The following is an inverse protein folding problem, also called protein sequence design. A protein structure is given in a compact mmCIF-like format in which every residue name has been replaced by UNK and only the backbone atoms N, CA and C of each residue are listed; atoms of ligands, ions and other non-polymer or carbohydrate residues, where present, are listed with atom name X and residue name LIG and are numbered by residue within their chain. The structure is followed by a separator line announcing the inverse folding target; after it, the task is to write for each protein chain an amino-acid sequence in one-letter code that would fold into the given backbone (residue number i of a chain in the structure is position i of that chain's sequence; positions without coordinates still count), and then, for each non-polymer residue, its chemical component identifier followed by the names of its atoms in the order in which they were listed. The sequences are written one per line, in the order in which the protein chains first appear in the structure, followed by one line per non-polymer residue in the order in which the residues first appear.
data_IF_524811458534
#
_entry.id   IF_524811458534
#
_cell.length_a   1.000
_cell.length_b   1.000
_cell.length_c   1.000
_cell.angle_alpha   90.00
_cell.angle_beta   90.00
_cell.angle_gamma   90.00
#
_symmetry.space_group_name_H-M   'P 1'
#
loop_
_entity.id
_entity.type
_entity.pdbx_description
1 polymer ?
#
# COMPACT_ATOMS: atom_id res chain seq x y z
N UNK A 1 8.63 -9.84 25.12
CA UNK A 1 8.44 -9.32 23.89
C UNK A 1 6.83 -8.44 23.39
N UNK A 2 7.03 -7.08 23.59
CA UNK A 2 5.74 -6.15 23.04
C UNK A 2 5.07 -6.59 21.61
N UNK A 3 4.11 -6.84 21.54
CA UNK A 3 3.80 -7.18 20.65
C UNK A 3 3.47 -6.02 19.67
N UNK A 4 3.34 -6.44 18.26
CA UNK A 4 3.65 -5.22 16.91
C UNK A 4 2.14 -4.74 16.84
N UNK A 5 1.86 -3.56 16.98
CA UNK A 5 0.50 -2.72 16.57
C UNK A 5 0.06 -2.87 15.53
N UNK A 6 -1.24 -3.44 14.77
CA UNK A 6 -1.49 -3.39 13.59
C UNK A 6 -1.36 -2.08 12.91
N UNK A 7 -0.40 -2.27 11.90
CA UNK A 7 -0.36 -0.87 10.55
C UNK A 7 -1.32 -0.74 9.98
N UNK A 8 -1.95 0.31 9.92
CA UNK A 8 -2.84 1.28 8.58
C UNK A 8 -2.26 0.77 7.30
N UNK A 9 -2.99 0.08 5.93
CA UNK A 9 -2.88 -0.07 4.69
C UNK A 9 -3.78 0.78 4.05
N UNK A 10 -3.79 1.46 3.17
CA UNK A 10 -4.92 1.90 2.54
C UNK A 10 -4.68 1.70 0.91
N UNK A 11 -3.63 1.20 0.51
CA UNK A 11 -3.42 0.27 -0.73
C UNK A 11 -4.34 -1.19 -0.85
N UNK A 12 -4.55 -1.44 -2.14
CA UNK A 12 -5.56 -2.64 -2.30
C UNK A 12 -4.43 -3.52 -3.60
N UNK A 13 -3.47 -4.28 -2.74
CA UNK A 13 -2.16 -5.07 -4.18
C UNK A 13 -3.43 -5.56 -4.98
N UNK A 14 -3.69 -5.39 -6.10
CA UNK A 14 -4.07 -5.93 -7.37
C UNK A 14 -2.88 -6.87 -7.98
N UNK A 15 -1.55 -6.33 -8.02
CA UNK A 15 -0.21 -6.86 -7.99
C UNK A 15 0.50 -7.81 -7.05
N UNK A 16 0.65 -8.78 -6.58
CA UNK A 16 1.33 -9.29 -5.35
C UNK A 16 3.00 -10.13 -5.93
N UNK A 17 3.27 -9.73 -6.83
CA UNK A 17 4.51 -10.16 -7.85
C UNK A 17 5.03 -9.52 -8.73
N UNK A 18 6.35 -9.22 -8.73
CA UNK A 18 6.93 -8.41 -9.45
C UNK A 18 8.35 -9.53 -9.68
N UNK A 19 8.66 -9.53 -10.75
CA UNK A 19 9.91 -10.37 -11.81
C UNK A 19 10.63 -9.40 -12.93
N UNK A 20 12.10 -9.95 -13.10
CA UNK A 20 12.63 -9.68 -14.33
C UNK A 20 12.29 -9.96 -15.53
N UNK A 21 12.05 -9.64 -16.32
CA UNK A 21 11.64 -10.40 -18.06
C UNK A 21 12.48 -11.42 -18.34
N UNK A 22 12.40 -12.44 -18.72
CA UNK A 22 13.30 -13.06 -19.26
C UNK A 22 13.68 -14.82 -18.79
N UNK A 23 13.45 -14.45 -17.50
CA UNK A 23 14.19 -15.54 -16.45
C UNK A 23 13.16 -16.28 -16.08
N UNK A 24 13.03 -17.36 -16.12
CA UNK A 24 12.12 -18.34 -15.52
C UNK A 24 11.58 -18.32 -14.26
N UNK A 25 10.59 -18.80 -13.45
CA UNK A 25 10.52 -18.18 -12.04
C UNK A 25 11.03 -18.92 -11.22
N UNK A 26 11.12 -20.54 -11.42
CA UNK A 26 12.03 -21.54 -10.41
C UNK A 26 13.44 -21.45 -10.60
N UNK A 27 13.97 -20.57 -11.25
CA UNK A 27 15.32 -19.88 -11.52
C UNK A 27 15.29 -18.80 -10.66
N UNK A 28 14.79 -18.57 -10.21
CA UNK A 28 14.88 -16.45 -9.62
C UNK A 28 14.93 -16.76 -8.29
N UNK A 29 15.71 -16.06 -7.71
CA UNK A 29 16.16 -15.76 -6.10
C UNK A 29 14.38 -14.84 -5.95
N UNK A 30 14.03 -15.08 -4.47
CA UNK A 30 13.18 -13.68 -4.23
C UNK A 30 13.13 -13.80 -3.24
N UNK A 31 12.40 -12.20 -3.07
CA UNK A 31 12.66 -10.94 -2.14
C UNK A 31 11.45 -10.72 -1.68
N UNK A 32 10.80 -11.04 -0.23
CA UNK A 32 9.29 -10.51 0.25
C UNK A 32 9.79 -9.43 0.92
N UNK A 33 8.67 -8.33 0.40
CA UNK A 33 8.02 -7.55 0.66
C UNK A 33 6.79 -7.39 1.24
N UNK A 34 7.19 -6.90 2.82
CA UNK A 34 5.74 -7.08 3.52
C UNK A 34 5.09 -5.90 2.99
N UNK A 35 3.21 -6.00 3.36
CA UNK A 35 2.16 -4.73 2.31
C UNK A 35 2.11 -4.03 3.24
N UNK A 36 2.89 -3.78 4.59
CA UNK A 36 3.64 -2.59 5.45
C UNK A 36 4.70 -1.95 4.90
N UNK A 37 5.40 -2.72 4.19
CA UNK A 37 6.91 -2.01 3.68
C UNK A 37 6.18 -1.40 2.01
N UNK A 38 5.50 -1.72 1.41
CA UNK A 38 5.03 -1.42 0.43
C UNK A 38 4.37 -0.57 0.65
N UNK A 39 3.08 -0.04 1.16
CA UNK A 39 2.40 1.33 1.77
C UNK A 39 3.29 2.15 2.14
N UNK A 40 4.10 1.72 2.91
CA UNK A 40 5.28 2.68 3.30
C UNK A 40 6.20 3.42 2.19
N UNK A 41 6.58 2.58 1.49
CA UNK A 41 6.95 2.72 -0.25
C UNK A 41 6.03 3.59 -0.91
N UNK A 42 4.91 2.99 -1.19
CA UNK A 42 3.66 3.78 -1.50
C UNK A 42 3.61 5.60 -1.16
N UNK A 43 3.87 6.07 0.55
CA UNK A 43 3.61 6.76 1.19
C UNK A 43 4.46 7.75 0.93
N UNK A 44 5.98 7.17 1.33
CA UNK A 44 7.14 8.28 0.99
C UNK A 44 7.79 8.46 -0.44
N UNK A 45 7.56 7.27 -0.92
CA UNK A 45 8.66 7.28 -2.18
C UNK A 45 7.92 7.94 -3.41
N UNK A 46 6.50 7.72 -3.81
CA UNK A 46 5.59 7.69 -4.29
C UNK A 46 4.72 8.53 -4.08
N UNK A 47 4.11 9.42 -3.14
CA UNK A 47 3.50 10.07 -2.85
C UNK A 47 4.06 11.20 -2.28
N UNK A 48 5.36 11.54 -2.05
CA UNK A 48 6.58 12.46 -1.46
C UNK A 48 5.94 13.12 -0.14
N UNK A 49 5.14 11.90 0.45
CA UNK A 49 4.98 12.35 2.33
C UNK A 49 6.27 11.96 2.97
N UNK A 50 6.35 12.98 4.26
CA UNK A 50 7.06 13.30 4.99
C UNK A 50 6.88 11.92 5.76
N UNK A 51 8.36 11.50 6.71
CA UNK A 51 7.98 10.61 7.07
C UNK A 51 7.04 10.61 8.85
N UNK A 52 7.03 11.96 9.36
CA UNK A 52 5.93 12.19 10.07
C UNK A 52 4.34 11.73 9.84
N UNK A 53 4.16 12.19 8.67
CA UNK A 53 2.64 12.56 7.52
C UNK A 53 2.83 11.34 7.39
N UNK A 54 3.24 10.12 6.96
CA UNK A 54 3.43 8.66 6.95
C UNK A 54 3.12 8.08 7.32
N UNK A 55 3.86 8.34 8.73
CA UNK A 55 3.65 7.68 9.87
C UNK A 55 2.67 7.73 10.74
N UNK A 56 1.96 8.73 10.61
CA UNK A 56 0.58 9.32 11.27
C UNK A 56 -0.81 8.46 10.13
N UNK A 57 -0.29 8.63 8.83
CA UNK A 57 -1.41 8.27 7.71
C UNK A 57 -1.16 6.33 7.97
N UNK A 58 -0.21 5.67 8.51
CA UNK A 58 -0.11 4.56 8.87
C UNK A 58 -0.46 3.90 10.60
N UNK A 59 -0.70 4.77 11.00
CA UNK A 59 -0.59 4.88 12.75
C UNK A 59 0.61 4.29 13.93
N UNK A 60 1.53 4.83 13.38
CA UNK A 60 2.53 4.34 13.53
C UNK A 60 3.51 5.81 14.03
N UNK A 61 4.85 5.64 14.91
CA UNK A 61 5.95 7.02 15.23
C UNK A 61 6.59 7.10 14.09
N UNK A 62 6.59 8.28 13.65
CA UNK A 62 7.83 8.62 12.79
C UNK A 62 8.78 7.13 12.86
N UNK A 63 9.66 7.19 13.66
CA UNK A 63 10.76 6.17 13.86
C UNK A 63 10.48 5.04 13.60
N UNK A 64 9.40 4.45 13.66
CA UNK A 64 8.79 2.78 13.15
C UNK A 64 8.61 2.90 11.97
N UNK A 65 8.19 4.30 11.14
CA UNK A 65 7.99 4.22 10.21
C UNK A 65 9.08 4.73 8.82
N UNK A 66 10.26 5.35 9.80
CA UNK A 66 12.06 5.13 8.90
C UNK A 66 12.18 3.88 9.05
N UNK A 67 12.05 3.19 10.19
CA UNK A 67 12.98 1.79 9.93
C UNK A 67 11.95 0.87 9.24
N UNK A 68 10.94 0.95 8.77
CA UNK A 68 9.95 0.65 7.75
C UNK A 68 10.31 0.58 6.15
N UNK A 69 10.69 2.02 5.94
CA UNK A 69 11.07 2.33 4.39
C UNK A 69 12.24 2.40 4.05
N UNK A 70 13.21 2.01 5.22
CA UNK A 70 14.50 1.51 4.62
C UNK A 70 14.61 0.51 4.73
N UNK A 71 14.29 -0.75 5.48
CA UNK A 71 14.09 -2.44 4.78
C UNK A 71 13.39 -2.23 3.44
N UNK A 72 12.38 -1.56 3.05
CA UNK A 72 11.47 -1.66 1.82
C UNK A 72 12.60 -1.62 0.80
N UNK A 73 13.20 0.00 0.94
CA UNK A 73 14.18 0.10 0.43
C UNK A 73 15.55 -0.58 -0.08
N UNK A 74 15.78 -1.25 0.74
CA UNK A 74 17.09 -2.00 0.72
C UNK A 74 16.94 -3.25 -0.25
N UNK A 75 15.37 -4.15 0.81
CA UNK A 75 14.70 -4.86 -0.14
C UNK A 75 14.70 -4.97 -2.01
N UNK A 76 14.03 -3.81 -2.26
CA UNK A 76 13.88 -3.00 -3.47
C UNK A 76 14.92 -2.89 -4.15
N UNK A 77 15.94 -2.47 -3.69
CA UNK A 77 17.89 -2.72 -4.07
C UNK A 77 18.31 -3.62 -4.59
N UNK A 78 18.04 -4.66 -3.39
CA UNK A 78 18.72 -5.69 -3.75
C UNK A 78 18.00 -6.75 -4.43
N UNK A 79 16.90 -6.34 -4.68
CA UNK A 79 16.10 -6.79 -6.17
C UNK A 79 16.47 -6.71 -7.39
N UNK A 80 17.12 -5.15 -7.29
CA UNK A 80 16.74 -4.85 -8.99
C UNK A 80 18.66 -5.07 -9.07
N UNK A 81 19.52 -4.80 -8.34
CA UNK A 81 21.07 -5.41 -8.61
C UNK A 81 21.08 -6.54 -8.89
N UNK A 82 20.33 -8.03 -8.36
CA UNK A 82 20.77 -9.27 -8.26
C UNK A 82 19.61 -9.76 -9.33
N UNK A 83 18.75 -8.80 -9.76
CA UNK A 83 17.52 -9.59 -10.76
C UNK A 83 16.61 -10.38 -9.94
N UNK A 84 16.99 -10.04 -8.29
CA UNK A 84 15.55 -11.26 -7.79
C UNK A 84 13.97 -10.84 -7.91
N UNK A 85 12.99 -11.91 -8.10
CA UNK A 85 12.21 -11.45 -7.86
C UNK A 85 11.80 -10.95 -6.20
N UNK A 86 10.54 -10.33 -6.71
CA UNK A 86 9.85 -9.66 -5.56
C UNK A 86 8.19 -9.99 -5.55
N UNK A 87 8.10 -10.68 -3.87
CA UNK A 87 6.71 -11.13 -3.67
C UNK A 87 6.63 -10.04 -2.77
N UNK A 88 5.04 -9.77 -2.42
CA UNK A 88 4.26 -9.20 -1.47
C UNK A 88 3.86 -9.67 -0.82
N UNK A 89 3.84 -10.43 0.79
CA UNK A 89 2.96 -11.10 1.29
C UNK A 89 3.14 -10.61 2.96
N UNK A 90 2.11 -10.88 3.20
CA UNK A 90 2.51 -11.16 4.97
C UNK A 90 2.75 -9.65 5.54
N UNK A 91 3.44 -9.34 6.71
CA UNK A 91 3.51 -8.55 7.56
C UNK A 91 1.99 -8.69 8.41
N UNK A 92 2.36 -7.77 9.96
CA UNK A 92 1.23 -7.12 10.63
C UNK A 92 0.60 -6.02 10.38
N UNK A 93 -0.60 -5.66 9.66
CA UNK A 93 -1.11 -4.84 9.16
C UNK A 93 -2.71 -4.83 9.35
N UNK A 94 -3.66 -4.02 9.37
CA UNK A 94 -5.02 -3.61 8.69
C UNK A 94 -5.17 -2.83 7.23
N UNK A 95 -6.43 -3.71 6.67
CA UNK A 95 -6.56 -2.42 5.13
C UNK A 95 -7.74 -1.70 5.82
N UNK A 96 -7.52 -0.24 5.24
CA UNK A 96 -8.42 0.50 5.64
C UNK A 96 -9.51 0.84 4.08
N UNK A 97 -10.29 -0.35 4.20
CA UNK A 97 -11.09 0.18 2.96
C UNK A 97 -11.79 1.23 3.11
N UNK A 98 -11.28 2.27 2.19
CA UNK A 98 -12.03 3.34 1.75
C UNK A 98 -13.64 2.57 0.96
N UNK A 99 -14.68 2.81 1.78
CA UNK A 99 -16.03 2.17 0.82
C UNK A 99 -16.18 3.07 -0.55
N UNK A 100 -15.66 2.92 -1.66
CA UNK A 100 -16.10 3.56 -2.90
C UNK A 100 -17.59 3.71 -2.76
N UNK A 101 -18.22 4.61 -2.81
CA UNK A 101 -19.17 4.69 -3.06
C UNK A 101 -19.64 5.36 -4.60
N UNK A 102 -20.81 4.54 -5.74
CA UNK A 102 -20.79 5.04 -6.65
C UNK A 102 -22.44 5.24 -6.89
N UNK A 103 -22.54 6.27 -7.90
CA UNK A 103 -23.68 6.67 -8.23
C UNK A 103 -24.24 5.62 -9.73
N UNK A 104 -25.51 4.97 -8.92
CA UNK A 104 -25.89 3.81 -9.55
C UNK A 104 -26.72 4.68 -11.18
N UNK A 105 -26.95 5.80 -11.03
CA UNK A 105 -27.46 6.54 -12.06
C UNK A 105 -26.37 6.47 -13.19
N UNK A 106 -25.17 7.53 -12.96
CA UNK A 106 -24.20 8.24 -13.81
C UNK A 106 -22.57 7.53 -13.63
N UNK A 107 -22.60 6.06 -12.63
CA UNK A 107 -21.55 5.84 -12.73
C UNK A 107 -20.39 6.48 -11.89
N UNK A 108 -20.73 7.41 -11.30
CA UNK A 108 -19.59 8.07 -10.54
C UNK A 108 -19.23 7.19 -9.83
N UNK A 109 -17.89 7.36 -9.35
CA UNK A 109 -16.96 7.30 -8.14
C UNK A 109 -16.51 8.30 -6.92
N UNK A 110 -16.89 7.77 -5.86
CA UNK A 110 -16.07 9.02 -4.55
C UNK A 110 -15.69 7.99 -3.62
N UNK A 111 -14.52 8.69 -2.75
CA UNK A 111 -13.88 8.38 -2.06
C UNK A 111 -14.44 8.40 -0.87
N UNK A 112 -15.66 9.02 -0.42
CA UNK A 112 -15.92 9.71 1.14
C UNK A 112 -17.37 9.45 1.34
N UNK A 113 -17.88 8.82 2.46
CA UNK A 113 -19.02 9.50 2.68
C UNK A 113 -19.55 10.63 3.32
N UNK A 114 -19.82 11.77 2.30
CA UNK A 114 -19.94 12.68 2.23
C UNK A 114 -20.84 12.77 1.18
N UNK A 115 -22.26 13.40 1.68
CA UNK A 115 -23.11 13.37 0.65
C UNK A 115 -24.47 12.24 0.68
N UNK A 116 -25.82 12.75 0.79
CA UNK A 116 -27.07 12.00 0.71
C UNK A 116 -27.13 12.10 -0.90
N UNK A 117 -26.21 12.84 -1.83
CA UNK A 117 -26.93 12.82 -3.25
C UNK A 117 -25.49 12.78 -4.23
N UNK A 118 -25.60 12.06 -5.34
CA UNK A 118 -24.62 12.38 -5.90
C UNK A 118 -23.52 13.54 -6.39
N UNK A 119 -22.59 13.87 -6.09
CA UNK A 119 -21.89 15.25 -6.30
C UNK A 119 -21.77 15.48 -7.90
N UNK A 120 -22.15 14.84 -8.93
CA UNK A 120 -21.91 14.96 -10.65
C UNK A 120 -23.33 15.04 -10.80
N UNK A 121 -24.34 14.13 -9.98
CA UNK A 121 -25.71 14.02 -10.62
C UNK A 121 -26.70 14.59 -9.73
N UNK A 122 -26.45 15.05 -8.30
CA UNK A 122 -27.39 15.46 -7.26
C UNK A 122 -28.35 14.71 -7.05
N UNK A 123 -28.27 13.38 -7.37
CA UNK A 123 -29.67 12.44 -7.02
C UNK A 123 -29.25 12.16 -5.96
N UNK A 124 -30.47 11.59 -4.96
CA UNK A 124 -29.88 10.85 -3.93
C UNK A 124 -29.51 9.36 -3.97
N UNK A 125 -28.43 9.26 -3.02
CA UNK A 125 -27.89 7.39 -3.41
C UNK A 125 -28.88 6.82 -2.14
N UNK A 126 -29.35 5.86 -1.82
CA UNK A 126 -30.11 4.97 -1.62
C UNK A 126 -28.54 3.78 -1.06
#
# INVERSE_FOLDING_TARGET
MRPKKNRCVKFNLSQVYFKPRSIPMFKLEEINLTVDEIEAVRLCDYLGMSHEQAGKSMNISRSTFGRIIQSARKKIAEALIYGKAIKIEGGVYKIKNGAVYFCQKCKHEWPEKKLNKCPKCKKEVL
#
